data_IF_779417934283
#
_entry.id   IF_779417934283
#
_cell.length_a   1.000
_cell.length_b   1.000
_cell.length_c   1.000
_cell.angle_alpha   90.00
_cell.angle_beta   90.00
_cell.angle_gamma   90.00
#
_symmetry.space_group_name_H-M   'P 1'
#
loop_
_entity.id
_entity.type
_entity.pdbx_description
1 polymer ?
#
# COMPACT_ATOMS: atom_id res chain seq x y z
N UNK A 1 -9.76 -7.13 3.16
CA UNK A 1 -8.73 -6.87 3.61
C UNK A 1 -8.40 -5.84 2.91
N UNK A 2 -7.36 -5.30 3.41
CA UNK A 2 -6.78 -3.97 2.39
C UNK A 2 -5.43 -4.16 1.68
N UNK A 3 -5.41 -3.85 0.55
CA UNK A 3 -3.85 -3.93 -0.21
C UNK A 3 -3.06 -2.27 -0.55
N UNK A 4 -2.15 -2.17 -0.12
CA UNK A 4 -1.29 -1.38 -0.06
C UNK A 4 -0.23 -1.47 -1.54
N UNK A 5 0.00 -0.49 -2.22
CA UNK A 5 0.49 -0.76 -3.38
C UNK A 5 0.92 0.80 -3.57
N UNK A 6 2.27 0.90 -4.47
CA UNK A 6 3.04 2.02 -5.45
C UNK A 6 2.83 1.92 -6.38
N UNK A 7 1.78 2.60 -7.60
CA UNK A 7 1.81 2.20 -8.94
C UNK A 7 2.64 3.43 -9.27
N UNK A 8 3.66 3.03 -10.42
CA UNK A 8 3.85 4.20 -11.48
C UNK A 8 3.02 4.82 -12.39
N UNK A 9 2.04 6.08 -12.04
CA UNK A 9 1.40 6.35 -13.23
C UNK A 9 2.27 7.03 -14.27
N UNK A 10 2.26 6.78 -15.43
CA UNK A 10 3.17 7.54 -16.40
C UNK A 10 2.38 8.90 -17.01
N UNK A 11 2.91 10.16 -16.54
CA UNK A 11 2.35 11.49 -16.93
C UNK A 11 3.91 12.49 -17.47
N UNK A 12 3.91 12.54 -18.76
CA UNK A 12 4.84 13.28 -19.28
C UNK A 12 4.52 14.88 -18.70
N UNK A 13 5.44 15.30 -18.07
CA UNK A 13 5.10 17.25 -18.43
C UNK A 13 6.17 17.34 -17.70
N UNK A 14 6.59 18.39 -18.10
CA UNK A 14 8.13 19.38 -18.11
C UNK A 14 7.67 20.18 -16.31
N UNK A 15 6.46 19.70 -15.90
CA UNK A 15 6.36 20.86 -14.69
C UNK A 15 7.38 19.94 -13.19
N UNK A 16 7.34 20.91 -12.42
CA UNK A 16 8.35 20.62 -10.87
C UNK A 16 8.98 19.19 -10.41
N UNK A 17 7.55 17.91 -10.92
CA UNK A 17 7.76 16.73 -10.26
C UNK A 17 7.44 15.95 -10.89
N UNK A 18 7.59 15.79 -12.07
CA UNK A 18 7.50 14.81 -12.93
C UNK A 18 9.39 14.35 -13.04
N UNK A 19 9.94 13.94 -12.22
CA UNK A 19 11.11 13.55 -12.25
C UNK A 19 11.52 12.11 -12.63
N UNK A 20 12.90 11.97 -13.52
CA UNK A 20 13.52 10.69 -13.81
C UNK A 20 13.60 9.34 -12.96
N UNK A 21 12.48 8.43 -13.42
CA UNK A 21 12.51 7.29 -12.22
C UNK A 21 13.20 6.24 -12.64
N UNK A 22 13.66 5.57 -11.55
CA UNK A 22 14.44 4.20 -11.72
C UNK A 22 14.36 3.45 -13.21
N UNK A 23 13.00 3.69 -13.68
CA UNK A 23 12.79 2.25 -14.53
C UNK A 23 12.56 3.76 -15.67
N UNK A 24 13.79 4.82 -15.94
CA UNK A 24 13.79 5.85 -16.99
C UNK A 24 12.36 6.09 -17.67
N UNK A 25 11.83 6.47 -16.81
CA UNK A 25 10.00 7.59 -17.25
C UNK A 25 10.31 8.57 -16.56
N UNK A 26 8.66 9.14 -16.48
CA UNK A 26 8.32 10.38 -16.28
C UNK A 26 7.23 9.89 -15.64
N UNK A 27 7.05 10.84 -14.14
CA UNK A 27 5.13 10.28 -13.61
C UNK A 27 5.41 10.50 -11.75
N UNK A 28 3.95 9.80 -11.63
CA UNK A 28 4.07 9.82 -10.06
C UNK A 28 4.33 8.60 -9.65
N UNK A 29 4.38 8.21 -8.74
CA UNK A 29 4.36 6.97 -7.70
C UNK A 29 3.56 7.08 -6.56
N UNK A 30 2.19 7.26 -6.87
CA UNK A 30 1.18 7.20 -5.51
C UNK A 30 1.32 5.95 -4.73
N UNK A 31 1.26 5.78 -3.68
CA UNK A 31 0.50 4.86 -2.65
C UNK A 31 -0.82 4.83 -2.24
N UNK A 32 -1.05 3.90 -3.25
CA UNK A 32 -2.81 3.51 -2.98
C UNK A 32 -3.11 2.32 -2.24
N UNK A 33 -4.37 2.50 -1.61
CA UNK A 33 -5.11 1.72 -0.69
C UNK A 33 -6.61 0.99 -1.28
N UNK A 34 -6.68 -0.33 -1.75
CA UNK A 34 -7.75 -0.75 -2.47
C UNK A 34 -8.37 -1.99 -0.74
N UNK A 35 -9.87 -1.51 -0.99
CA UNK A 35 -10.35 -2.49 -0.06
C UNK A 35 -10.76 -4.37 -1.14
N UNK A 36 -10.25 -5.05 -0.49
CA UNK A 36 -10.28 -6.29 -1.20
C UNK A 36 -11.72 -6.98 -0.77
N UNK A 37 -13.05 -7.07 -1.41
CA UNK A 37 -13.87 -7.69 -0.59
C UNK A 37 -14.54 -8.93 -1.00
N UNK A 38 -13.29 -9.65 -1.25
CA UNK A 38 -12.95 -10.92 -2.11
C UNK A 38 -13.58 -11.94 -3.31
N UNK A 39 -13.81 -13.17 -3.45
CA UNK A 39 -14.15 -13.21 -4.63
C UNK A 39 -15.70 -12.98 -4.83
N UNK A 40 -15.75 -12.56 -6.09
CA UNK A 40 -16.88 -11.27 -6.54
C UNK A 40 -17.34 -10.52 -6.43
N UNK A 41 -16.06 -9.09 -5.17
CA UNK A 41 -16.12 -7.83 -4.64
C UNK A 41 -15.49 -7.38 -6.22
N UNK A 42 -15.75 -6.01 -6.34
CA UNK A 42 -14.69 -5.24 -6.89
C UNK A 42 -13.98 -4.58 -5.49
N UNK A 43 -12.15 -4.44 -6.09
CA UNK A 43 -11.22 -3.58 -5.52
C UNK A 43 -11.87 -2.26 -5.56
N UNK A 44 -12.01 -1.90 -4.36
CA UNK A 44 -12.76 -0.09 -3.92
C UNK A 44 -11.72 0.63 -3.44
N UNK A 45 -11.00 1.42 -3.90
CA UNK A 45 -10.20 2.40 -3.20
C UNK A 45 -10.61 3.54 -2.01
N UNK A 46 -10.50 2.91 -1.19
CA UNK A 46 -10.30 4.09 0.51
C UNK A 46 -9.30 4.86 0.47
N UNK A 47 -8.04 4.74 0.42
CA UNK A 47 -6.86 5.76 0.41
C UNK A 47 -5.97 6.19 -0.99
N UNK A 48 -5.81 7.29 -1.19
CA UNK A 48 -4.30 7.40 -2.09
C UNK A 48 -3.70 8.35 -1.32
N UNK A 49 -2.33 8.06 -1.59
CA UNK A 49 -1.58 9.57 -1.27
C UNK A 49 -0.60 9.66 -2.50
N UNK A 50 -0.64 11.04 -2.78
CA UNK A 50 0.17 11.56 -4.23
C UNK A 50 1.75 11.40 -3.76
N UNK A 51 2.92 10.88 -4.24
CA UNK A 51 3.88 11.11 -3.87
C UNK A 51 4.75 11.10 -5.92
N UNK A 52 6.03 12.08 -5.54
CA UNK A 52 7.14 12.31 -6.51
C UNK A 52 7.57 10.84 -6.68
N UNK A 53 8.09 10.76 -8.07
CA UNK A 53 8.62 10.07 -8.77
C UNK A 53 9.92 8.52 -8.03
N UNK A 54 10.29 10.16 -7.17
CA UNK A 54 11.93 9.45 -6.78
C UNK A 54 11.65 9.47 -5.71
N UNK A 55 10.25 8.82 -5.06
CA UNK A 55 10.04 8.61 -3.50
C UNK A 55 10.08 6.94 -2.92
N UNK A 56 10.79 6.59 -2.60
CA UNK A 56 11.68 4.99 -2.14
C UNK A 56 9.78 4.15 -2.24
N UNK A 57 10.07 3.08 -2.84
CA UNK A 57 8.44 2.23 -2.49
C UNK A 57 8.83 1.47 -1.29
N UNK A 58 9.52 1.66 -0.31
CA UNK A 58 9.48 0.86 1.09
C UNK A 58 9.43 2.71 2.13
N UNK A 59 9.21 3.56 1.82
CA UNK A 59 9.33 4.42 2.75
C UNK A 59 8.22 4.64 3.64
N UNK A 60 9.02 3.90 5.20
CA UNK A 60 7.99 3.58 6.34
C UNK A 60 6.99 4.38 5.92
N UNK A 61 7.08 5.82 6.44
CA UNK A 61 6.51 6.55 6.63
C UNK A 61 5.11 7.15 5.75
N UNK A 62 5.13 6.89 4.62
CA UNK A 62 4.12 7.25 3.75
C UNK A 62 3.28 5.04 3.92
N UNK A 63 3.63 4.33 4.23
CA UNK A 63 2.92 3.36 4.47
C UNK A 63 2.29 3.43 5.89
N UNK A 64 2.79 3.71 6.90
CA UNK A 64 2.17 4.21 7.71
C UNK A 64 1.41 5.49 7.71
N UNK A 65 1.13 6.77 6.89
CA UNK A 65 0.08 7.54 7.24
C UNK A 65 -0.72 6.82 6.36
N UNK A 66 -1.13 6.23 5.13
CA UNK A 66 -1.77 5.66 4.28
C UNK A 66 -2.56 4.73 5.31
N UNK A 67 -2.21 3.69 5.86
CA UNK A 67 -2.93 3.02 7.16
C UNK A 67 -3.51 3.55 7.82
N UNK A 68 -2.86 4.83 8.70
CA UNK A 68 -3.45 5.56 9.34
C UNK A 68 -5.16 5.91 8.79
N UNK A 69 -4.89 6.18 7.79
CA UNK A 69 -6.25 7.02 6.58
C UNK A 69 -6.98 5.81 6.34
N UNK A 70 -6.54 4.89 5.76
CA UNK A 70 -7.71 3.77 5.85
C UNK A 70 -7.79 3.27 6.89
N UNK A 71 -7.66 3.51 8.61
CA UNK A 71 -8.42 2.99 9.48
C UNK A 71 -9.56 4.34 10.07
N UNK A 72 -9.21 5.36 9.44
CA UNK A 72 -10.17 6.34 9.60
C UNK A 72 -11.58 6.21 8.85
N UNK A 73 -11.29 5.46 7.63
CA UNK A 73 -12.58 5.38 6.45
C UNK A 73 -13.08 3.88 6.62
N UNK A 74 -12.22 2.96 7.32
CA UNK A 74 -13.01 1.54 7.45
C UNK A 74 -14.04 1.64 8.57
N UNK A 75 -15.21 1.30 8.70
CA UNK A 75 -16.27 1.18 9.31
C UNK A 75 -15.81 -0.36 10.55
N UNK A 76 -15.18 -0.91 10.00
CA UNK A 76 -14.69 -2.26 10.99
C UNK A 76 -13.82 -2.22 11.63
N UNK A 77 -13.47 -2.92 13.41
CA UNK A 77 -12.60 -2.65 13.82
C UNK A 77 -11.71 -2.58 13.19
N UNK A 78 -10.18 -1.70 13.63
CA UNK A 78 -9.13 -1.56 13.44
C UNK A 78 -8.04 -3.41 13.07
N UNK A 79 -8.47 -3.81 14.85
CA UNK A 79 -7.63 -5.41 14.73
C UNK A 79 -8.32 -6.26 13.57
N UNK A 80 -9.12 -5.88 12.77
CA UNK A 80 -10.12 -7.21 12.27
C UNK A 80 -9.79 -6.66 10.48
N UNK A 81 -8.42 -5.85 10.43
CA UNK A 81 -8.36 -5.24 9.29
C UNK A 81 -6.94 -6.04 9.19
N UNK A 82 -7.25 -6.66 8.14
CA UNK A 82 -5.75 -7.34 7.25
C UNK A 82 -5.03 -6.46 6.09
N UNK A 83 -3.72 -5.87 6.10
CA UNK A 83 -3.29 -4.94 5.73
C UNK A 83 -1.83 -6.11 4.87
N UNK A 84 -2.39 -5.97 3.88
CA UNK A 84 -1.58 -6.70 2.60
C UNK A 84 -0.80 -5.73 2.06
N UNK A 85 0.41 -5.56 1.90
CA UNK A 85 2.10 -4.86 0.76
C UNK A 85 2.74 -5.82 0.08
N UNK A 86 3.08 -5.25 -0.98
CA UNK A 86 4.13 -6.01 -1.11
C UNK A 86 5.28 -6.42 -0.87
N UNK A 87 6.65 -6.53 -1.00
CA UNK A 87 7.81 -6.57 -0.17
C UNK A 87 8.60 -5.31 0.04
N UNK A 88 7.73 -3.94 -0.42
CA UNK A 88 8.11 -2.89 -0.40
C UNK A 88 7.32 -2.22 1.20
N UNK A 89 6.71 -2.99 1.81
CA UNK A 89 6.17 -2.90 3.05
C UNK A 89 6.74 -3.74 4.18
N UNK A 90 7.68 -4.34 3.92
CA UNK A 90 8.93 -5.02 4.67
C UNK A 90 9.73 -4.71 5.52
N UNK A 91 9.46 -3.15 5.63
CA UNK A 91 10.28 -2.80 6.63
C UNK A 91 10.24 -2.52 8.24
N UNK A 92 11.23 -2.83 8.93
CA UNK A 92 11.06 -2.69 10.85
C UNK A 92 10.14 -1.81 11.07
N UNK A 93 10.36 -0.80 10.61
CA UNK A 93 9.67 0.87 11.18
C UNK A 93 7.89 0.49 10.74
N UNK A 94 7.93 0.14 9.53
CA UNK A 94 6.23 -0.18 9.24
C UNK A 94 5.45 -1.41 9.89
N UNK A 95 6.33 -2.54 9.97
CA UNK A 95 6.02 -3.53 10.74
C UNK A 95 5.22 -3.41 12.56
N UNK A 96 6.55 -2.79 13.35
CA UNK A 96 6.70 -2.23 14.54
C UNK A 96 5.56 -1.26 14.58
N UNK A 97 5.16 -0.31 13.90
CA UNK A 97 3.85 0.35 13.56
C UNK A 97 2.80 -0.41 13.65
N UNK A 98 2.56 -1.46 12.61
CA UNK A 98 1.59 -2.37 12.40
C UNK A 98 0.79 -3.09 13.48
N UNK A 99 2.08 -3.41 14.13
CA UNK A 99 1.87 -4.28 15.44
C UNK A 99 1.30 -3.85 16.54
N UNK A 100 1.72 -2.00 17.14
CA UNK A 100 1.35 -1.15 18.06
C UNK A 100 -0.23 -1.49 17.49
N UNK A 101 -0.62 -0.78 16.22
CA UNK A 101 -2.34 -0.37 15.77
C UNK A 101 -2.84 -1.41 15.85
N UNK A 102 -2.24 -3.04 15.78
CA UNK A 102 -3.73 -3.88 16.15
C UNK A 102 -2.71 -4.93 16.46
N UNK A 103 -3.27 -5.56 17.61
CA UNK A 103 -3.16 -6.77 18.03
C UNK A 103 -4.10 -8.30 17.89
N UNK A 104 -3.26 -8.11 16.69
CA UNK A 104 -4.27 -9.25 15.60
C UNK A 104 -3.60 -9.17 13.94
N UNK A 105 -2.96 -8.42 13.77
CA UNK A 105 -2.47 -8.66 12.51
C UNK A 105 -1.69 -9.72 11.55
N UNK A 106 -2.41 -11.00 11.66
CA UNK A 106 -1.69 -12.05 10.80
C UNK A 106 -0.90 -11.45 9.76
N UNK A 107 0.14 -11.69 9.90
CA UNK A 107 1.55 -11.63 8.41
C UNK A 107 1.47 -13.16 8.08
N UNK A 108 1.27 -12.46 6.58
CA UNK A 108 1.87 -14.06 5.64
C UNK A 108 2.27 -13.88 4.88
N UNK A 109 3.80 -14.22 4.36
CA UNK A 109 4.61 -13.93 3.58
C UNK A 109 4.52 -14.37 2.66
N UNK A 110 4.21 -14.69 1.54
CA UNK A 110 4.02 -15.60 0.38
C UNK A 110 2.82 -15.61 -0.48
N UNK A 111 2.83 -15.83 -1.62
CA UNK A 111 1.85 -15.95 -2.56
C UNK A 111 1.03 -16.79 -2.35
N UNK A 112 -0.42 -17.22 -2.49
CA UNK A 112 -1.24 -18.12 -2.68
C UNK A 112 -0.53 -19.22 -2.98
N UNK A 113 -0.43 -20.71 -2.25
CA UNK A 113 -0.03 -21.85 -3.21
C UNK A 113 -1.43 -22.52 -3.26
N UNK A 114 -1.71 -22.48 -4.51
CA UNK A 114 -2.63 -23.66 -5.39
C UNK A 114 -2.79 -24.83 -4.69
N UNK A 115 -4.35 -25.23 -4.25
CA UNK A 115 -4.88 -26.32 -3.96
C UNK A 115 -4.03 -27.38 -4.06
N UNK A 116 -3.72 -28.61 -3.32
CA UNK A 116 -2.91 -29.50 -3.68
C UNK A 116 -3.61 -30.61 -5.05
N UNK A 117 -3.40 -30.99 -5.96
CA UNK A 117 -3.62 -32.16 -6.54
C UNK A 117 -4.69 -32.99 -6.34
#
# INVERSE_FOLDING_TARGET
>A
MVDLDASLLTAHSEKESATPTYKRGFGFNPLCAFVDHGPGGTGEPVAMMLRPSTAGTNTAADHIRTTEQVLTQVRTRPESVLIRTDSAGGTHEFLDASLTVAWGTRWVSGSPRPPPR
#
